data_IF_538287668137
#
_entry.id   IF_538287668137
#
_cell.length_a   1.000
_cell.length_b   1.000
_cell.length_c   1.000
_cell.angle_alpha   90.00
_cell.angle_beta   90.00
_cell.angle_gamma   90.00
#
_symmetry.space_group_name_H-M   'P 1'
#
loop_
_entity.id
_entity.type
_entity.pdbx_description
1 polymer ?
#
# COMPACT_ATOMS: atom_id res chain seq x y z
N UNK A 1 -4.01 -12.60 -1.96
CA UNK A 1 -2.89 -13.98 -2.21
C UNK A 1 -2.05 -13.80 -0.92
N UNK A 2 -1.60 -12.65 -0.59
CA UNK A 2 -0.15 -12.71 0.49
C UNK A 2 -1.30 -12.37 1.77
N UNK A 3 -2.40 -12.10 2.13
CA UNK A 3 -2.72 -12.15 3.35
C UNK A 3 -3.43 -13.31 3.72
N UNK A 4 -3.88 -14.33 2.71
CA UNK A 4 -4.26 -15.47 2.97
C UNK A 4 -2.89 -16.58 3.61
N UNK A 5 -2.21 -16.04 2.94
CA UNK A 5 -0.73 -16.67 2.88
C UNK A 5 -0.20 -16.26 4.56
N UNK A 6 0.12 -14.95 4.66
CA UNK A 6 0.09 -14.72 5.45
C UNK A 6 -0.75 -15.20 7.26
N UNK A 7 -2.05 -15.45 7.20
CA UNK A 7 -2.77 -15.94 7.95
C UNK A 7 -2.05 -17.31 8.06
N UNK A 8 -1.99 -18.19 7.14
CA UNK A 8 -1.74 -19.56 7.25
C UNK A 8 -0.75 -19.74 7.49
N UNK A 9 0.51 -19.00 6.72
CA UNK A 9 1.99 -19.61 6.69
C UNK A 9 3.05 -18.07 7.25
N UNK A 10 2.44 -17.24 8.09
CA UNK A 10 2.75 -16.28 8.62
C UNK A 10 4.18 -16.63 9.43
N UNK A 11 3.81 -17.42 10.66
CA UNK A 11 4.83 -17.97 11.26
C UNK A 11 6.48 -18.66 10.74
N UNK A 12 5.93 -19.53 9.35
CA UNK A 12 6.54 -20.03 8.66
C UNK A 12 7.92 -19.07 8.09
N UNK A 13 7.01 -18.29 7.55
CA UNK A 13 7.80 -17.10 6.89
C UNK A 13 8.41 -16.65 7.70
N UNK A 14 8.47 -15.88 8.85
CA UNK A 14 8.78 -15.46 9.87
C UNK A 14 10.12 -16.37 10.19
N UNK A 15 10.20 -17.63 10.51
CA UNK A 15 11.25 -18.18 10.88
C UNK A 15 12.07 -18.30 9.63
N UNK A 16 11.66 -18.28 8.78
CA UNK A 16 12.02 -18.48 7.30
C UNK A 16 12.71 -17.35 6.84
N UNK A 17 12.51 -16.36 6.89
CA UNK A 17 13.93 -15.14 7.04
C UNK A 17 14.57 -14.60 8.24
N UNK A 18 14.01 -15.30 9.51
CA UNK A 18 14.98 -15.04 10.69
C UNK A 18 15.78 -16.23 9.88
N UNK A 19 15.80 -17.15 9.96
CA UNK A 19 16.85 -18.29 9.43
C UNK A 19 18.00 -18.20 8.45
N UNK A 20 17.43 -17.19 7.56
CA UNK A 20 18.45 -16.35 6.44
C UNK A 20 19.72 -15.85 7.18
N UNK A 21 19.50 -15.62 8.41
CA UNK A 21 20.98 -15.27 9.12
C UNK A 21 21.69 -13.96 8.58
N UNK A 22 20.55 -12.79 8.60
CA UNK A 22 21.10 -11.69 8.15
C UNK A 22 21.53 -10.62 9.10
N UNK A 23 21.73 -10.85 10.58
CA UNK A 23 22.09 -10.57 11.69
C UNK A 23 21.48 -11.13 12.88
N UNK A 24 22.21 -10.71 13.82
CA UNK A 24 21.99 -11.58 15.58
C UNK A 24 20.84 -10.47 15.54
N UNK A 25 20.70 -9.97 15.75
CA UNK A 25 19.28 -8.57 15.99
C UNK A 25 17.95 -9.21 15.43
N UNK A 26 18.33 -9.64 14.16
CA UNK A 26 16.94 -10.46 13.63
C UNK A 26 16.61 -11.67 14.16
N UNK A 27 17.33 -12.58 14.56
CA UNK A 27 16.96 -13.78 15.46
C UNK A 27 16.58 -13.36 16.64
N UNK A 28 17.18 -12.43 17.52
CA UNK A 28 15.86 -11.74 18.78
C UNK A 28 14.78 -11.18 18.44
N UNK A 29 14.21 -10.68 17.09
CA UNK A 29 13.01 -10.33 16.92
C UNK A 29 12.02 -12.07 16.42
N UNK A 30 12.46 -12.71 16.45
CA UNK A 30 11.96 -14.49 16.02
C UNK A 30 11.74 -15.01 17.66
N UNK A 31 12.67 -15.11 18.19
CA UNK A 31 12.47 -15.77 19.45
C UNK A 31 11.83 -15.03 20.78
N UNK A 32 11.59 -13.61 20.44
CA UNK A 32 11.30 -13.18 21.69
C UNK A 32 9.62 -12.45 21.77
N UNK A 33 9.08 -12.95 21.40
CA UNK A 33 7.66 -13.01 20.72
C UNK A 33 6.37 -13.30 22.20
N UNK A 34 7.32 -14.35 22.76
CA UNK A 34 6.71 -14.83 23.58
C UNK A 34 7.05 -14.14 25.19
N UNK A 35 8.25 -13.87 25.06
CA UNK A 35 8.74 -12.63 26.13
C UNK A 35 8.72 -11.20 26.02
N UNK A 36 8.00 -10.73 25.04
CA UNK A 36 7.51 -9.16 24.91
C UNK A 36 5.81 -9.32 25.35
N UNK A 37 5.35 -10.60 24.61
CA UNK A 37 3.48 -10.50 25.21
C UNK A 37 3.55 -9.41 26.12
N UNK A 38 3.31 -9.67 27.25
CA UNK A 38 3.09 -8.81 28.51
C UNK A 38 3.57 -7.63 28.56
N UNK A 39 4.65 -7.26 27.70
CA UNK A 39 5.17 -5.83 27.65
C UNK A 39 4.58 -4.72 26.54
N UNK A 40 4.41 -5.42 25.58
CA UNK A 40 3.59 -5.06 24.32
C UNK A 40 2.04 -5.44 24.00
N UNK A 41 0.92 -5.13 24.16
CA UNK A 41 -0.36 -5.25 24.70
C UNK A 41 -0.74 -5.18 23.09
N UNK A 42 -0.50 -4.94 21.86
CA UNK A 42 -0.63 -5.43 20.34
C UNK A 42 0.75 -6.39 19.46
N UNK A 43 1.44 -7.35 20.25
CA UNK A 43 1.91 -8.05 19.67
C UNK A 43 0.88 -9.52 19.22
N UNK A 44 0.84 -8.76 17.94
CA UNK A 44 -0.25 -10.11 16.82
C UNK A 44 -0.30 -9.26 15.48
N UNK A 45 -1.35 -10.09 14.96
CA UNK A 45 -1.84 -9.54 13.66
C UNK A 45 -2.56 -7.98 13.64
N UNK A 46 -1.72 -6.96 12.73
CA UNK A 46 -2.18 -5.69 12.99
C UNK A 46 -2.77 -5.30 12.11
N UNK A 47 -4.41 -5.62 12.40
CA UNK A 47 -5.69 -5.60 11.21
C UNK A 47 -5.65 -3.78 10.79
N UNK A 48 -5.69 -2.75 11.57
CA UNK A 48 -5.30 -1.35 11.34
C UNK A 48 -4.44 -0.53 10.41
N UNK A 49 -2.97 -1.95 10.70
CA UNK A 49 -2.37 -1.13 9.61
C UNK A 49 -2.27 -1.30 7.94
N UNK A 50 -3.35 -3.04 8.57
CA UNK A 50 -4.03 -3.84 7.20
C UNK A 50 -4.69 -2.93 6.15
N UNK A 51 -5.42 -2.79 7.14
CA UNK A 51 -6.24 -1.43 6.69
C UNK A 51 -5.90 -0.45 6.05
N UNK A 52 -5.11 0.41 6.41
CA UNK A 52 -4.37 1.78 6.22
C UNK A 52 -3.49 1.26 4.65
N UNK A 53 -2.97 0.21 4.89
CA UNK A 53 -2.13 -0.36 3.77
C UNK A 53 -2.64 -0.44 2.43
N UNK A 54 -4.24 -0.89 2.79
CA UNK A 54 -4.92 -1.51 1.50
C UNK A 54 -5.04 0.24 0.50
N UNK A 55 -5.77 1.27 1.19
CA UNK A 55 -5.73 2.56 0.51
C UNK A 55 -4.82 2.71 -1.14
N UNK A 56 -3.72 2.39 -1.04
CA UNK A 56 -3.33 2.24 -2.39
C UNK A 56 -3.49 1.69 -3.37
N UNK A 57 -3.26 0.06 -3.12
CA UNK A 57 -4.09 -0.85 -3.61
C UNK A 57 -5.44 -0.67 -4.35
N UNK A 58 -6.54 0.03 -3.47
CA UNK A 58 -7.99 -0.07 -3.70
C UNK A 58 -8.01 1.04 -4.76
N UNK A 59 -6.89 2.22 -4.30
CA UNK A 59 -6.62 3.47 -5.64
C UNK A 59 -6.37 2.70 -6.73
N UNK A 60 -5.25 1.97 -6.99
CA UNK A 60 -4.79 1.45 -7.95
C UNK A 60 -5.76 0.97 -8.61
N UNK A 61 -6.81 -0.23 -8.15
CA UNK A 61 -7.58 -1.25 -8.66
C UNK A 61 -9.12 -0.20 -9.32
N UNK A 62 -8.92 0.85 -8.63
CA UNK A 62 -10.45 1.51 -9.54
C UNK A 62 -9.80 2.80 -10.56
N UNK A 63 -8.25 2.68 -10.49
CA UNK A 63 -8.03 3.84 -11.98
C UNK A 63 -7.72 2.73 -12.94
N UNK A 64 -7.54 1.08 -12.56
CA UNK A 64 -7.28 0.28 -13.83
C UNK A 64 -8.76 0.05 -13.93
N UNK A 65 -9.81 -0.24 -12.95
CA UNK A 65 -11.43 -0.98 -13.51
C UNK A 65 -12.00 0.83 -14.32
N UNK A 66 -11.11 2.07 -14.14
CA UNK A 66 -11.93 2.96 -15.06
C UNK A 66 -11.54 2.66 -16.22
N UNK A 67 -9.78 2.69 -16.16
CA UNK A 67 -9.57 2.23 -17.92
C UNK A 67 -10.27 1.28 -18.40
N UNK A 68 -10.36 -0.06 -17.67
CA UNK A 68 -10.84 -1.13 -18.31
C UNK A 68 -12.50 -0.75 -18.91
N UNK A 69 -13.19 0.18 -17.94
CA UNK A 69 -14.86 0.60 -18.56
C UNK A 69 -14.55 1.22 -19.51
N UNK A 70 -13.61 2.61 -19.27
CA UNK A 70 -13.23 3.46 -20.46
C UNK A 70 -13.05 3.22 -22.07
N UNK A 71 -12.28 1.96 -21.88
CA UNK A 71 -11.95 1.05 -23.27
C UNK A 71 -12.98 0.21 -23.98
N UNK A 72 -13.45 0.05 -22.94
CA UNK A 72 -15.16 -0.80 -23.36
C UNK A 72 -16.16 -0.11 -24.13
N UNK A 73 -16.24 1.23 -23.57
CA UNK A 73 -17.27 2.07 -24.13
C UNK A 73 -16.75 2.75 -25.18
N UNK A 74 -15.54 3.32 -25.14
CA UNK A 74 -14.78 4.42 -26.28
C UNK A 74 -13.25 4.14 -27.54
N UNK A 75 -13.34 2.28 -26.98
CA UNK A 75 -12.01 2.08 -27.47
C UNK A 75 -10.42 2.36 -26.72
N UNK A 76 -9.61 1.46 -27.52
CA UNK A 76 -7.80 2.27 -26.97
C UNK A 76 -7.85 3.47 -27.89
N UNK A 77 -7.45 4.30 -27.54
CA UNK A 77 -6.83 5.80 -27.72
C UNK A 77 -5.33 5.26 -28.87
N UNK A 78 -5.45 6.30 -29.68
CA UNK A 78 -3.91 6.50 -30.65
C UNK A 78 -2.66 5.89 -29.78
N UNK A 79 -3.06 7.07 -28.73
CA UNK A 79 -1.74 7.11 -27.81
C UNK A 79 -1.31 5.72 -26.93
N UNK A 80 -2.06 4.84 -26.71
CA UNK A 80 -2.59 3.54 -25.98
C UNK A 80 -2.34 2.31 -27.05
N UNK A 81 -2.56 2.48 -28.22
CA UNK A 81 -1.76 1.28 -29.34
C UNK A 81 -0.45 1.54 -29.51
N UNK A 82 -0.17 3.02 -29.74
CA UNK A 82 1.05 3.66 -30.14
C UNK A 82 2.39 2.99 -28.82
N UNK A 83 1.67 2.93 -27.59
CA UNK A 83 2.85 3.16 -26.63
C UNK A 83 2.47 1.41 -25.52
N UNK A 84 1.21 0.81 -26.24
CA UNK A 84 1.04 0.08 -25.26
C UNK A 84 0.87 0.23 -23.82
N UNK A 85 0.34 1.29 -23.40
CA UNK A 85 0.28 1.53 -22.13
C UNK A 85 -1.31 2.15 -21.47
N UNK A 86 -1.84 1.06 -21.38
CA UNK A 86 -3.12 1.20 -21.03
C UNK A 86 -3.53 2.46 -19.94
N UNK A 87 -4.87 3.58 -20.98
CA UNK A 87 -5.13 4.29 -20.16
C UNK A 87 -4.50 5.75 -21.24
N UNK A 88 -3.26 5.73 -21.95
CA UNK A 88 -2.50 6.69 -21.91
C UNK A 88 -3.73 7.20 -22.98
N UNK A 89 -3.38 8.95 -22.99
CA UNK A 89 -4.40 9.35 -24.12
C UNK A 89 -5.28 10.18 -23.49
N UNK A 90 -6.10 9.15 -22.70
CA UNK A 90 -7.12 9.53 -21.60
C UNK A 90 -7.11 9.52 -20.53
N UNK A 91 -6.91 9.04 -19.14
CA UNK A 91 -6.49 8.79 -18.20
C UNK A 91 -5.67 10.47 -17.95
N UNK A 92 -4.39 10.24 -18.60
CA UNK A 92 -3.13 10.86 -18.46
C UNK A 92 -2.03 10.42 -20.13
N UNK A 93 -1.28 11.20 -20.02
CA UNK A 93 0.26 10.90 -20.89
C UNK A 93 0.37 9.38 -20.69
N UNK A 94 1.40 8.71 -21.74
CA UNK A 94 1.85 7.48 -21.61
C UNK A 94 2.73 7.56 -20.41
N UNK A 95 3.37 8.42 -20.41
CA UNK A 95 4.78 8.59 -19.76
C UNK A 95 4.14 8.59 -18.01
N UNK A 96 2.90 9.37 -17.66
CA UNK A 96 1.96 9.72 -16.19
C UNK A 96 1.63 8.48 -16.04
N UNK A 97 0.87 7.53 -16.85
CA UNK A 97 0.29 6.35 -16.56
C UNK A 97 1.74 5.57 -16.33
N UNK A 98 2.84 4.82 -17.18
CA UNK A 98 3.71 4.02 -16.93
C UNK A 98 4.49 4.33 -15.60
N UNK A 99 4.38 5.78 -15.49
CA UNK A 99 5.08 5.78 -13.70
C UNK A 99 4.15 5.54 -12.77
N UNK A 100 3.22 5.89 -13.15
CA UNK A 100 1.74 5.26 -11.97
C UNK A 100 1.96 4.03 -12.13
N UNK A 101 1.57 3.05 -12.72
CA UNK A 101 2.08 1.71 -12.80
C UNK A 101 3.20 1.32 -12.04
N UNK A 102 4.13 1.82 -12.74
CA UNK A 102 5.53 1.56 -11.56
C UNK A 102 5.31 1.49 -9.86
N UNK A 103 5.42 2.47 -10.02
CA UNK A 103 4.96 3.12 -8.21
C UNK A 103 3.87 2.47 -7.82
N UNK A 104 2.50 1.66 -8.36
CA UNK A 104 2.04 1.02 -8.07
C UNK A 104 2.32 -0.80 -7.41
N UNK A 105 3.12 -0.83 -8.43
CA UNK A 105 3.80 -2.49 -8.70
C UNK A 105 4.54 -2.63 -7.28
N UNK A 106 5.37 -1.55 -7.12
CA UNK A 106 6.67 -1.14 -6.73
C UNK A 106 6.44 -1.51 -5.00
N UNK A 107 4.73 -0.58 -5.03
CA UNK A 107 4.14 -0.57 -3.46
C UNK A 107 3.47 -1.73 -3.05
N UNK A 108 3.12 -2.36 -4.08
CA UNK A 108 2.42 -3.25 -3.87
C UNK A 108 3.05 -5.08 -3.52
N UNK A 109 4.18 -4.39 -4.13
CA UNK A 109 5.29 -5.50 -4.19
C UNK A 109 5.70 -5.73 -2.39
N UNK A 110 6.42 -3.97 -2.07
CA UNK A 110 6.54 -4.04 -0.81
C UNK A 110 5.50 -4.39 0.07
N UNK A 111 4.67 -4.02 -0.12
CA UNK A 111 3.68 -4.19 0.88
C UNK A 111 2.95 -5.77 1.03
N UNK A 112 3.29 -6.43 -0.32
CA UNK A 112 3.08 -8.04 -0.14
C UNK A 112 4.02 -8.41 0.88
N UNK A 113 5.13 -8.71 1.26
CA UNK A 113 6.16 -8.58 1.56
C UNK A 113 5.99 -8.32 3.02
N UNK A 114 5.44 -6.81 3.63
CA UNK A 114 5.38 -6.65 4.72
C UNK A 114 3.96 -7.94 5.61
N UNK A 115 2.97 -7.38 4.74
CA UNK A 115 1.75 -8.55 5.05
C UNK A 115 2.69 -10.04 5.71
N UNK A 116 3.45 -10.68 4.46
CA UNK A 116 3.86 -11.87 5.04
C UNK A 116 4.32 -11.92 6.65
N UNK A 117 5.08 -11.24 6.73
CA UNK A 117 5.94 -11.20 8.47
C UNK A 117 5.03 -10.08 9.73
N UNK A 118 4.29 -9.76 8.81
CA UNK A 118 3.18 -8.95 9.96
C UNK A 118 2.79 -9.85 11.35
N UNK A 119 3.15 -10.88 11.32
CA UNK A 119 3.40 -11.86 12.72
C UNK A 119 4.77 -11.58 13.17
N UNK A 120 5.62 -11.10 12.87
CA UNK A 120 6.93 -11.08 13.70
C UNK A 120 7.28 -9.61 14.32
N UNK A 121 7.69 -9.62 15.26
CA UNK A 121 7.80 -8.80 16.42
C UNK A 121 8.70 -7.55 15.67
N UNK A 122 8.09 -6.49 16.26
CA UNK A 122 8.18 -5.34 15.22
C UNK A 122 7.89 -5.20 13.73
N UNK A 123 6.86 -5.44 13.15
CA UNK A 123 6.78 -5.93 12.01
C UNK A 123 6.65 -4.58 11.27
N UNK A 124 6.30 -3.42 11.96
CA UNK A 124 6.04 -2.25 11.53
C UNK A 124 7.05 -1.41 11.02
N UNK A 125 8.57 -2.27 11.29
CA UNK A 125 9.86 -1.66 10.32
C UNK A 125 10.02 -2.22 9.46
N UNK A 126 9.20 -3.21 9.04
CA UNK A 126 9.47 -3.59 7.22
C UNK A 126 7.91 -3.51 6.41
N UNK A 127 6.76 -2.64 7.65
CA UNK A 127 6.18 -1.69 7.02
C UNK A 127 6.27 -0.48 6.32
N UNK A 128 7.86 0.09 7.20
CA UNK A 128 8.22 1.10 6.46
C UNK A 128 8.71 1.63 4.97
N UNK A 129 9.16 0.16 4.05
CA UNK A 129 9.35 0.16 2.82
C UNK A 129 8.09 0.46 2.14
N UNK A 130 6.80 0.30 2.73
CA UNK A 130 5.57 0.18 1.77
C UNK A 130 5.00 1.58 2.41
N UNK A 131 4.96 2.17 3.86
CA UNK A 131 4.89 3.71 4.22
C UNK A 131 5.39 4.56 3.55
N UNK A 132 6.76 4.66 3.56
CA UNK A 132 7.12 5.55 2.17
C UNK A 132 6.76 5.87 1.01
N UNK A 133 6.34 4.47 0.24
CA UNK A 133 5.51 5.14 -1.08
C UNK A 133 4.16 5.16 -0.73
N UNK A 134 3.10 5.23 0.41
CA UNK A 134 2.04 5.41 0.07
C UNK A 134 1.41 6.86 -0.07
N UNK A 135 2.13 7.92 0.53
CA UNK A 135 1.74 9.35 -0.04
C UNK A 135 2.36 10.02 -1.33
N UNK A 136 3.12 8.82 -1.71
CA UNK A 136 4.35 8.75 -2.93
C UNK A 136 2.75 8.43 -4.06
N UNK A 137 2.61 7.34 -3.91
CA UNK A 137 1.46 6.96 -4.88
C UNK A 137 -0.22 7.78 -4.78
N UNK A 138 -0.21 8.34 -3.90
CA UNK A 138 -1.75 8.55 -3.87
C UNK A 138 -1.69 9.97 -4.38
N UNK A 139 -0.44 11.15 -3.81
CA UNK A 139 -0.26 11.78 -4.55
C UNK A 139 -0.04 12.25 -6.05
N UNK A 140 0.87 10.89 -6.83
CA UNK A 140 1.03 10.96 -8.27
C UNK A 140 -0.13 10.56 -9.07
N UNK A 141 -1.13 9.90 -8.07
CA UNK A 141 -2.55 9.72 -8.96
C UNK A 141 -2.99 10.80 -8.92
N UNK A 142 -3.34 11.73 -7.45
CA UNK A 142 -4.00 12.67 -7.67
C UNK A 142 -3.75 13.92 -8.59
N UNK A 143 -2.30 13.95 -8.29
CA UNK A 143 -2.01 14.97 -9.25
C UNK A 143 -1.81 15.44 -10.94
N UNK A 144 -1.29 13.90 -11.26
CA UNK A 144 -0.90 13.70 -12.67
C UNK A 144 -2.16 12.57 -13.27
N UNK A 145 -3.39 12.16 -12.74
CA UNK A 145 -3.79 11.29 -13.63
C UNK A 145 -5.31 12.14 -13.37
N UNK A 146 -5.75 12.54 -14.89
CA UNK A 146 -7.14 12.70 -14.70
C UNK A 146 -8.47 11.81 -14.53
N UNK A 147 -8.62 11.68 -13.02
CA UNK A 147 -9.33 10.76 -12.39
C UNK A 147 -11.34 10.61 -12.50
N UNK A 148 -11.18 11.86 -12.68
CA UNK A 148 -12.23 12.57 -12.17
C UNK A 148 -12.73 14.20 -12.49
N UNK A 149 -13.97 14.24 -13.35
CA UNK A 149 -14.08 16.10 -13.76
C UNK A 149 -13.31 16.93 -13.16
N UNK A 150 -14.20 16.76 -11.58
CA UNK A 150 -14.17 17.58 -10.41
C UNK A 150 -12.40 17.23 -9.76
N UNK A 151 -11.74 16.90 -10.66
CA UNK A 151 -10.39 16.60 -9.79
C UNK A 151 -9.72 17.54 -8.83
N UNK A 152 -9.96 18.59 -9.11
CA UNK A 152 -9.36 19.35 -7.85
C UNK A 152 -10.25 19.21 -6.57
N UNK A 153 -11.26 19.96 -6.74
CA UNK A 153 -12.62 19.51 -5.54
C UNK A 153 -11.91 17.96 -5.19
N UNK A 154 -12.59 16.80 -5.36
CA UNK A 154 -12.48 15.88 -4.96
C UNK A 154 -10.86 15.16 -4.56
N UNK A 155 -9.40 15.78 -4.86
CA UNK A 155 -7.91 16.02 -4.46
C UNK A 155 -8.40 16.72 -2.84
N UNK A 156 -8.96 17.81 -2.66
CA UNK A 156 -8.81 18.55 -1.59
C UNK A 156 -9.80 18.13 -0.57
N UNK A 157 -10.95 17.27 -0.99
CA UNK A 157 -11.22 16.59 -0.26
C UNK A 157 -11.06 15.10 0.31
N UNK A 158 -10.29 14.63 -0.33
CA UNK A 158 -9.19 13.39 0.08
C UNK A 158 -7.69 13.82 1.03
N UNK A 159 -7.33 15.16 0.70
CA UNK A 159 -6.93 15.59 1.50
C UNK A 159 -7.46 15.55 2.88
N UNK A 160 -8.42 16.60 2.80
CA UNK A 160 -8.92 17.00 4.17
C UNK A 160 -9.41 15.77 5.12
N UNK A 161 -9.80 14.99 4.20
CA UNK A 161 -10.53 13.93 5.29
C UNK A 161 -8.78 12.86 5.61
N UNK A 162 -7.64 13.26 4.91
CA UNK A 162 -6.63 12.09 5.74
C UNK A 162 -6.00 13.24 6.93
N UNK A 163 -6.15 14.57 6.25
CA UNK A 163 -5.94 15.23 7.98
C UNK A 163 -6.49 15.22 8.47
N UNK A 164 -8.01 15.39 8.58
CA UNK A 164 -8.70 14.95 9.70
C UNK A 164 -8.42 13.52 10.19
N UNK A 165 -8.32 12.50 9.59
CA UNK A 165 -8.14 11.10 10.20
C UNK A 165 -6.82 11.30 10.79
N UNK A 166 -5.54 11.86 10.84
CA UNK A 166 -4.44 11.95 11.60
C UNK A 166 -4.87 12.33 12.57
N UNK A 167 -4.83 13.83 12.40
CA UNK A 167 -5.34 14.56 13.58
C UNK A 167 -6.32 13.88 14.52
N UNK A 168 -7.57 13.09 13.95
CA UNK A 168 -8.26 12.44 15.45
C UNK A 168 -7.39 11.56 15.43
N UNK A 169 -6.30 10.31 14.86
CA UNK A 169 -5.33 9.16 15.69
C UNK A 169 -4.61 9.98 16.49
N UNK A 170 -4.41 11.31 16.05
CA UNK A 170 -3.31 12.14 17.43
C UNK A 170 -3.64 12.40 18.71
N UNK A 171 -4.78 12.91 18.36
CA UNK A 171 -5.67 13.05 19.69
C UNK A 171 -6.26 12.25 20.35
N UNK A 172 -6.46 10.57 19.52
CA UNK A 172 -6.98 9.93 20.98
C UNK A 172 -5.73 9.10 21.25
N UNK A 173 -4.18 9.35 20.58
CA UNK A 173 -3.29 8.77 21.30
C UNK A 173 -2.47 9.67 22.33
N UNK A 174 -2.83 10.75 22.78
CA UNK A 174 -3.04 11.64 23.47
C UNK A 174 -3.92 11.90 24.85
N UNK A 175 -4.87 10.80 24.18
CA UNK A 175 -6.16 10.71 25.99
C UNK A 175 -6.01 9.13 26.17
N UNK A 176 -5.08 8.30 25.80
CA UNK A 176 -4.58 7.14 26.21
C UNK A 176 -2.70 7.06 26.44
#
# INVERSE_FOLDING_TARGET
>A
ASIGLSLVLGGWFTNFFMGLGFDDRMTSYGTSMDKYKDSFSNAGFRWDFLLYSAMPVWLTWYICKKVDEERALYGETQEEIETGVPGAGRIADAHSMRVFYILSTTYMLANSFWVMVNKAAFSNRFAYLSWFMYPVVIAYAVIRLHIWEDQDKKAGLILAAHAGFTLFMYLIGKLY
#
